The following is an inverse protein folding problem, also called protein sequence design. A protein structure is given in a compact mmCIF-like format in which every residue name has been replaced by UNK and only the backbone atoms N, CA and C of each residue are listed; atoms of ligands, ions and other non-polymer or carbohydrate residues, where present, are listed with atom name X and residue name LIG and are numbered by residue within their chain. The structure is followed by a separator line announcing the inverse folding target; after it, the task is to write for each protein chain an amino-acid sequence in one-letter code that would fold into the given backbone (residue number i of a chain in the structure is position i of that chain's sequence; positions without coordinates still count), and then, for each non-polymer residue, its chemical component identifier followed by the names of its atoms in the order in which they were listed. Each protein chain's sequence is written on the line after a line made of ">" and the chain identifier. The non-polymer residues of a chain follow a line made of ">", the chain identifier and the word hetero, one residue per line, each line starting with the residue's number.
data_IF_506697121407
#
_entry.id   IF_506697121407
#
_cell.length_a   1.000
_cell.length_b   1.000
_cell.length_c   1.000
_cell.angle_alpha   90.00
_cell.angle_beta   90.00
_cell.angle_gamma   90.00
#
_symmetry.space_group_name_H-M   'P 1'
#
loop_
_entity.id
_entity.type
_entity.pdbx_description
1 polymer ?
#
# COMPACT_ATOMS: atom_id res chain seq x y z
N UNK A 1 14.42 0.35 12.32
CA UNK A 1 14.02 1.00 11.23
C UNK A 1 14.11 0.41 9.66
N UNK A 2 12.43 -0.09 9.50
CA UNK A 2 12.23 -0.94 8.65
C UNK A 2 11.46 0.66 7.41
N UNK A 3 12.22 0.38 6.23
CA UNK A 3 11.78 1.04 4.84
C UNK A 3 11.62 0.46 3.81
N UNK A 4 9.96 0.68 3.20
CA UNK A 4 9.56 -0.24 1.93
C UNK A 4 9.11 1.40 1.11
N UNK A 5 9.47 0.72 -0.31
CA UNK A 5 9.21 1.32 -1.36
C UNK A 5 8.31 1.33 -2.05
N UNK A 6 7.03 1.71 -2.75
CA UNK A 6 6.13 0.77 -3.43
C UNK A 6 6.21 1.98 -4.80
N UNK A 7 6.51 1.67 -6.12
CA UNK A 7 6.24 2.21 -7.33
C UNK A 7 4.73 2.66 -7.15
N UNK A 8 5.07 3.49 -8.68
CA UNK A 8 3.53 3.62 -9.25
C UNK A 8 3.34 2.66 -10.62
N UNK A 9 1.90 3.26 -10.49
CA UNK A 9 0.93 1.48 -11.19
C UNK A 9 0.18 2.70 -12.70
N UNK A 10 -0.06 1.89 -13.58
CA UNK A 10 -0.72 2.68 -14.63
C UNK A 10 -1.63 1.37 -14.71
N UNK A 11 -3.08 1.47 -14.75
CA UNK A 11 -4.24 0.33 -14.91
C UNK A 11 -4.75 0.41 -16.40
N UNK A 12 -5.88 -0.36 -16.91
CA UNK A 12 -6.90 -0.76 -17.92
C UNK A 12 -5.61 0.24 -19.17
N UNK A 13 -4.76 -0.86 -19.50
CA UNK A 13 -3.81 -0.35 -20.48
C UNK A 13 -4.85 -0.74 -21.47
N UNK A 14 -5.02 0.13 -22.58
CA UNK A 14 -5.25 -0.27 -23.92
C UNK A 14 -6.88 -1.15 -23.92
N UNK A 15 -7.00 -2.46 -24.38
CA UNK A 15 -8.27 -3.04 -24.56
C UNK A 15 -8.13 -3.49 -23.20
N UNK A 16 -7.16 -3.66 -22.33
CA UNK A 16 -7.43 -4.31 -20.52
C UNK A 16 -7.89 -3.60 -19.61
N UNK A 17 -8.98 -2.98 -19.88
CA UNK A 17 -9.72 -2.91 -18.69
C UNK A 17 -10.30 -3.52 -17.69
N UNK A 18 -9.65 -3.11 -16.42
CA UNK A 18 -9.75 -3.85 -15.23
C UNK A 18 -9.05 -5.21 -15.03
N UNK A 19 -8.50 -5.71 -16.00
CA UNK A 19 -7.47 -6.58 -16.51
C UNK A 19 -6.35 -6.50 -16.56
N UNK A 20 -5.17 -5.46 -16.92
CA UNK A 20 -4.14 -5.09 -17.29
C UNK A 20 -3.41 -3.82 -16.34
N UNK A 21 -2.58 -4.01 -15.81
CA UNK A 21 -1.87 -3.12 -15.19
C UNK A 21 0.00 -3.28 -15.71
N UNK A 22 0.41 -2.43 -15.05
CA UNK A 22 2.00 -2.09 -15.16
C UNK A 22 2.66 -1.15 -14.27
N UNK A 23 3.63 -1.24 -13.54
CA UNK A 23 4.52 -0.57 -12.95
C UNK A 23 4.97 0.01 -13.33
N UNK A 24 5.47 1.17 -12.78
CA UNK A 24 6.14 2.52 -13.89
C UNK A 24 6.99 3.06 -13.12
N UNK A 25 8.42 3.16 -13.92
CA UNK A 25 9.64 3.84 -13.42
C UNK A 25 9.87 4.68 -14.15
N UNK A 26 10.34 5.69 -13.86
CA UNK A 26 11.38 6.93 -14.33
C UNK A 26 12.60 6.64 -15.01
N UNK A 27 12.42 7.02 -16.43
CA UNK A 27 13.38 6.30 -17.01
C UNK A 27 15.14 6.96 -16.36
N UNK A 28 14.70 8.40 -15.84
CA UNK A 28 16.10 8.77 -15.20
C UNK A 28 16.50 7.90 -14.08
N UNK A 29 15.63 7.32 -13.30
CA UNK A 29 16.25 6.19 -12.54
C UNK A 29 15.92 6.82 -10.96
N UNK A 30 15.04 7.93 -11.14
CA UNK A 30 14.00 8.63 -9.81
C UNK A 30 13.12 8.05 -9.57
N UNK A 31 12.61 8.24 -8.21
CA UNK A 31 11.94 6.86 -7.58
C UNK A 31 10.21 8.09 -7.80
N UNK A 32 9.65 6.88 -8.19
CA UNK A 32 8.01 7.65 -8.51
C UNK A 32 7.44 6.45 -7.86
N UNK A 33 6.94 7.21 -6.46
CA UNK A 33 5.81 6.00 -5.70
C UNK A 33 6.33 7.02 -4.19
N UNK A 34 5.22 5.60 -3.10
CA UNK A 34 5.56 6.22 -1.84
C UNK A 34 6.26 5.25 -1.36
N UNK A 35 6.77 5.87 0.44
CA UNK A 35 7.23 5.47 1.08
C UNK A 35 6.89 4.81 2.64
N UNK A 36 6.94 3.60 2.91
CA UNK A 36 6.60 3.89 4.37
C UNK A 36 7.76 3.28 5.20
N UNK A 37 7.80 3.79 6.29
CA UNK A 37 8.29 3.52 7.19
C UNK A 37 8.20 3.14 8.56
N UNK A 38 8.84 2.00 9.46
CA UNK A 38 8.10 1.43 10.58
C UNK A 38 9.40 1.10 11.45
N UNK A 39 8.92 2.12 12.54
CA UNK A 39 9.42 1.80 13.90
C UNK A 39 9.08 1.42 15.10
N UNK A 40 9.89 0.35 15.98
CA UNK A 40 9.68 0.02 17.20
C UNK A 40 8.94 0.89 18.28
N UNK A 41 7.98 1.21 19.10
CA UNK A 41 8.15 2.20 20.00
C UNK A 41 7.22 1.55 21.26
N UNK A 42 7.32 2.06 22.68
CA UNK A 42 7.23 1.18 23.52
C UNK A 42 6.15 0.93 23.64
N UNK A 43 4.77 1.46 23.29
CA UNK A 43 3.26 0.67 23.18
C UNK A 43 2.66 0.99 22.30
N UNK A 44 1.56 0.63 21.81
CA UNK A 44 0.17 1.13 20.69
C UNK A 44 0.94 1.44 19.49
N UNK A 45 0.30 2.18 18.85
CA UNK A 45 0.11 2.29 17.38
C UNK A 45 0.74 4.17 17.17
N UNK A 46 1.39 4.72 16.60
CA UNK A 46 1.72 5.69 16.12
C UNK A 46 0.96 5.57 14.37
N UNK A 47 0.83 6.98 13.99
CA UNK A 47 0.51 6.83 12.63
C UNK A 47 1.01 8.40 12.29
N UNK A 48 2.28 8.57 11.17
CA UNK A 48 2.74 10.06 11.11
C UNK A 48 3.19 10.19 9.61
N UNK A 49 2.82 11.21 8.88
CA UNK A 49 2.71 11.92 7.60
C UNK A 49 3.80 12.65 6.91
N UNK A 50 4.98 12.00 5.46
CA UNK A 50 5.47 13.40 5.57
C UNK A 50 5.48 13.60 4.00
N UNK A 51 6.33 13.85 3.20
CA UNK A 51 6.43 13.91 1.88
C UNK A 51 5.81 14.97 0.87
N UNK A 52 5.96 15.09 -0.39
CA UNK A 52 5.44 16.22 -1.17
C UNK A 52 3.98 16.85 -1.20
N UNK A 53 3.17 15.34 -1.18
CA UNK A 53 1.61 15.40 -1.32
C UNK A 53 0.94 15.45 0.20
N UNK A 54 2.06 15.63 1.53
CA UNK A 54 1.28 15.19 2.82
C UNK A 54 0.19 16.30 3.13
N UNK A 55 0.05 17.84 2.63
CA UNK A 55 -0.56 18.61 3.19
C UNK A 55 -1.87 18.06 2.21
N UNK A 56 -1.98 17.00 1.07
CA UNK A 56 -2.97 16.81 0.49
C UNK A 56 -3.87 15.25 0.94
N UNK A 57 -3.80 14.59 1.84
CA UNK A 57 -3.92 13.80 3.20
C UNK A 57 -4.82 14.19 3.73
N UNK A 58 -5.98 13.33 3.84
CA UNK A 58 -7.09 13.80 5.25
C UNK A 58 -6.57 14.07 6.21
N UNK A 59 -7.56 15.14 7.28
CA UNK A 59 -6.88 15.59 8.24
C UNK A 59 -7.01 14.39 9.49
N UNK A 60 -8.03 13.74 9.35
CA UNK A 60 -8.52 12.64 10.32
C UNK A 60 -7.54 11.47 9.89
N UNK A 61 -6.66 10.67 10.93
CA UNK A 61 -5.71 9.62 10.58
C UNK A 61 -6.60 8.60 10.39
N UNK A 62 -7.68 8.17 10.61
CA UNK A 62 -8.74 7.12 10.40
C UNK A 62 -8.93 6.93 9.01
N UNK A 63 -8.75 8.18 8.48
CA UNK A 63 -8.90 8.76 6.90
C UNK A 63 -8.24 8.09 5.87
N UNK A 64 -6.71 8.31 6.60
CA UNK A 64 -5.52 7.97 5.72
C UNK A 64 -5.94 6.21 5.35
N UNK A 65 -5.59 5.59 4.13
CA UNK A 65 -5.60 4.88 3.86
C UNK A 65 -4.33 3.93 4.57
N UNK A 66 -3.49 4.16 4.44
CA UNK A 66 -2.24 3.35 5.46
C UNK A 66 -2.87 2.97 6.83
N UNK A 67 -3.67 4.36 7.71
CA UNK A 67 -4.32 3.68 9.04
C UNK A 67 -5.40 2.74 8.68
N UNK A 68 -6.05 2.38 7.79
CA UNK A 68 -6.80 1.52 7.33
C UNK A 68 -6.16 0.44 6.91
N UNK A 69 -5.00 0.30 6.20
CA UNK A 69 -4.13 -0.99 5.73
C UNK A 69 -3.71 -1.55 7.87
N UNK A 70 -2.93 -1.17 8.73
CA UNK A 70 -2.83 -1.16 10.06
C UNK A 70 -3.99 -1.76 10.57
N UNK A 71 -4.73 -1.31 10.33
CA UNK A 71 -6.18 -1.78 11.00
C UNK A 71 -6.38 -3.43 10.70
N UNK A 72 -6.52 -3.22 9.03
CA UNK A 72 -7.22 -4.62 8.71
C UNK A 72 -6.00 -5.88 8.48
N UNK A 73 -4.62 -5.49 8.68
CA UNK A 73 -3.41 -6.04 8.82
C UNK A 73 -3.76 -6.51 10.31
N UNK A 74 -3.74 -5.88 11.12
CA UNK A 74 -4.10 -6.45 12.76
C UNK A 74 -5.16 -7.29 12.94
N UNK A 75 -6.13 -7.06 12.82
CA UNK A 75 -7.70 -7.80 12.58
C UNK A 75 -6.84 -9.03 11.63
N UNK A 76 -5.94 -9.05 10.89
CA UNK A 76 -5.87 -10.76 10.21
C UNK A 76 -4.77 -11.12 11.30
N UNK A 77 -4.20 -10.57 11.82
CA UNK A 77 -3.06 -11.28 13.10
C UNK A 77 -3.51 -11.22 14.43
N UNK A 78 -4.95 -11.19 14.83
CA UNK A 78 -5.56 -11.38 16.13
C UNK A 78 -6.46 -13.20 15.16
N UNK A 79 -6.98 -12.68 14.51
CA UNK A 79 -7.54 -14.12 13.51
C UNK A 79 -5.92 -15.10 13.79
N UNK A 80 -5.01 -15.31 13.36
CA UNK A 80 -4.16 -15.99 13.58
C UNK A 80 -3.51 -16.08 15.40
N UNK A 81 -3.94 -15.77 15.90
CA UNK A 81 -3.64 -15.74 17.16
C UNK A 81 -2.26 -14.71 17.46
N UNK A 82 -1.96 -14.12 16.45
CA UNK A 82 -0.52 -13.48 16.37
C UNK A 82 -0.89 -12.36 16.82
N UNK A 83 0.28 -11.71 18.11
CA UNK A 83 0.42 -10.51 18.69
C UNK A 83 0.96 -9.51 17.80
N UNK A 84 -0.19 -8.25 17.76
CA UNK A 84 0.82 -7.10 17.05
C UNK A 84 1.41 -6.59 17.71
N UNK A 85 2.57 -6.18 17.55
CA UNK A 85 4.12 -5.41 17.64
C UNK A 85 3.61 -3.82 18.09
N UNK A 86 4.07 -3.29 19.10
CA UNK A 86 3.48 -1.81 18.91
C UNK A 86 4.56 -1.11 18.29
N UNK A 87 4.23 -0.32 16.95
CA UNK A 87 5.04 0.54 16.20
C UNK A 87 4.24 1.68 15.52
N UNK A 88 5.02 2.76 15.15
CA UNK A 88 4.80 4.07 14.72
C UNK A 88 4.84 3.44 12.99
N UNK A 89 4.22 4.05 12.20
CA UNK A 89 4.19 4.47 10.91
C UNK A 89 4.17 5.69 10.16
N UNK A 90 5.26 5.42 9.55
CA UNK A 90 5.23 7.11 8.75
C UNK A 90 5.28 6.93 7.65
N UNK A 91 3.93 7.36 6.71
CA UNK A 91 3.52 7.56 5.26
C UNK A 91 4.78 8.70 4.60
N UNK A 92 5.52 8.17 3.19
CA UNK A 92 6.43 9.44 2.96
C UNK A 92 5.13 9.44 1.55
N UNK A 93 4.24 10.50 1.56
CA UNK A 93 3.39 10.47 0.42
C UNK A 93 3.85 11.45 -0.34
N UNK A 94 4.98 10.90 -1.58
CA UNK A 94 5.33 11.24 -2.35
C UNK A 94 4.37 11.14 -4.09
N UNK A 95 3.74 10.47 -4.35
CA UNK A 95 2.54 10.25 -5.46
C UNK A 95 1.53 11.10 -5.27
N UNK A 96 1.40 11.99 -6.25
CA UNK A 96 0.19 12.95 -6.15
C UNK A 96 -0.96 12.47 -6.19
N UNK A 97 -1.79 12.45 -5.52
CA UNK A 97 -3.54 12.10 -5.53
C UNK A 97 -4.65 12.07 -6.32
N UNK A 98 -5.20 11.22 -7.18
CA UNK A 98 -6.19 11.39 -8.48
C UNK A 98 -5.47 11.35 -9.63
N UNK A 99 -3.86 11.36 -9.47
CA UNK A 99 -3.10 11.67 -11.33
C UNK A 99 -3.37 10.44 -11.91
N UNK A 100 -4.04 9.21 -11.54
CA UNK A 100 -4.11 7.93 -12.10
C UNK A 100 -3.02 7.21 -12.19
N UNK A 101 -2.23 7.66 -11.38
CA UNK A 101 -1.01 6.55 -11.46
C UNK A 101 -0.89 5.64 -10.21
N UNK A 102 -1.88 5.15 -9.96
CA UNK A 102 -2.10 4.39 -8.62
C UNK A 102 -1.47 4.71 -7.20
N UNK A 103 -1.95 6.25 -6.88
CA UNK A 103 -1.62 6.40 -5.79
C UNK A 103 -1.58 6.01 -4.25
N UNK A 104 -2.92 5.60 -4.56
CA UNK A 104 -3.52 4.90 -3.43
C UNK A 104 -2.98 3.27 -3.53
N UNK A 105 -2.43 2.70 -4.23
CA UNK A 105 -2.17 1.56 -4.35
C UNK A 105 -0.73 1.21 -4.04
N UNK A 106 0.12 2.64 -4.09
CA UNK A 106 1.68 2.86 -4.04
C UNK A 106 1.63 2.60 -2.09
N UNK A 107 0.48 3.60 -1.49
CA UNK A 107 0.55 4.05 -0.12
C UNK A 107 -0.19 2.22 0.58
N UNK A 108 -0.56 1.37 0.10
CA UNK A 108 -1.53 0.37 0.14
C UNK A 108 -0.41 -0.81 0.11
N UNK A 109 0.23 -0.69 -0.42
CA UNK A 109 1.35 -2.07 -1.36
C UNK A 109 2.22 -1.39 0.07
N UNK A 110 3.19 -0.50 0.31
CA UNK A 110 4.11 0.01 1.05
C UNK A 110 4.14 0.09 2.22
N UNK A 111 2.77 -0.08 2.81
CA UNK A 111 2.06 0.01 3.93
C UNK A 111 2.07 -1.92 4.74
N UNK A 112 1.75 -2.60 3.96
CA UNK A 112 1.13 -4.10 4.27
C UNK A 112 2.58 -4.70 3.86
N UNK A 113 3.49 -4.48 2.80
CA UNK A 113 4.70 -5.35 2.59
C UNK A 113 5.68 -5.00 3.59
N UNK A 114 5.78 -3.62 4.09
CA UNK A 114 5.91 -2.54 5.57
C UNK A 114 5.32 -4.03 6.84
N UNK A 115 4.30 -3.33 7.30
CA UNK A 115 3.68 -4.27 8.47
C UNK A 115 3.98 -5.80 7.98
N UNK A 116 3.75 -6.53 7.19
CA UNK A 116 4.23 -8.04 6.79
C UNK A 116 5.59 -8.16 7.36
N UNK A 117 6.66 -7.38 6.86
CA UNK A 117 8.11 -7.59 6.63
C UNK A 117 8.20 -7.26 8.26
N UNK A 118 7.89 -6.01 9.24
CA UNK A 118 7.82 -5.89 10.89
C UNK A 118 7.73 -7.03 11.51
N UNK A 119 6.72 -7.98 10.93
CA UNK A 119 5.80 -8.76 12.20
C UNK A 119 6.60 -10.15 11.31
N UNK A 120 7.48 -10.59 11.39
CA UNK A 120 8.04 -11.75 10.40
C UNK A 120 7.62 -12.73 9.36
N UNK A 121 6.77 -11.93 8.23
CA UNK A 121 5.93 -12.26 7.36
C UNK A 121 5.03 -13.27 7.16
N UNK A 122 3.74 -12.86 8.46
CA UNK A 122 2.93 -14.00 8.96
C UNK A 122 1.88 -14.03 7.42
N UNK A 123 2.27 -13.24 6.57
CA UNK A 123 1.43 -13.73 5.62
C UNK A 123 1.95 -13.89 3.99
N UNK A 124 1.05 -14.30 3.43
CA UNK A 124 1.65 -15.27 1.87
C UNK A 124 1.75 -13.77 0.61
N UNK A 125 2.45 -13.74 -0.08
CA UNK A 125 2.19 -12.73 -1.15
C UNK A 125 0.61 -12.92 -1.41
N UNK A 126 0.27 -14.11 -1.80
CA UNK A 126 -1.16 -13.84 -2.05
C UNK A 126 -2.14 -12.97 -0.88
N UNK A 127 -2.34 -13.65 -0.26
CA UNK A 127 -3.37 -13.58 1.15
C UNK A 127 -2.62 -11.61 1.93
N UNK A 128 -1.30 -11.22 1.25
CA UNK A 128 -1.10 -9.38 0.76
C UNK A 128 -2.11 -9.18 -0.62
N UNK A 129 -1.88 -9.20 -1.36
CA UNK A 129 -2.59 -9.09 -2.71
C UNK A 129 -4.08 -8.85 -2.70
N UNK A 130 -4.50 -10.18 -2.03
CA UNK A 130 -6.08 -10.12 -1.07
C UNK A 130 -6.29 -8.70 -0.31
N UNK A 131 -5.41 -9.15 0.76
CA UNK A 131 -5.89 -7.46 1.24
C UNK A 131 -5.75 -6.05 0.46
N UNK A 132 -4.67 -6.27 -0.15
CA UNK A 132 -4.18 -4.81 -0.92
C UNK A 132 -5.50 -4.41 -1.99
N UNK A 133 -6.17 -5.79 -2.21
CA UNK A 133 -7.48 -5.70 -3.24
C UNK A 133 -8.45 -5.12 -2.58
N UNK A 134 -8.98 -5.66 -1.26
CA UNK A 134 -10.22 -5.49 -0.61
C UNK A 134 -9.83 -3.84 -0.09
N UNK A 135 -8.73 -3.26 0.39
CA UNK A 135 -8.35 -1.75 0.81
C UNK A 135 -8.84 -0.91 -0.69
N UNK A 136 -8.17 -1.10 -1.98
CA UNK A 136 -8.18 -0.37 -3.32
C UNK A 136 -10.16 -0.73 -3.36
N UNK A 137 -10.63 -1.41 -3.04
CA UNK A 137 -12.06 -1.80 -3.37
C UNK A 137 -13.31 -0.94 -2.29
N UNK A 138 -12.12 -0.76 -1.12
CA UNK A 138 -12.44 0.48 -0.20
C UNK A 138 -12.92 1.76 -0.40
N UNK A 139 -11.82 2.35 -1.52
CA UNK A 139 -11.67 3.23 -2.06
C UNK A 139 -12.53 3.83 -3.12
N UNK A 140 -12.66 2.84 -4.20
CA UNK A 140 -13.15 2.73 -5.77
C UNK A 140 -14.41 1.79 -5.75
N UNK A 141 -15.06 1.65 -4.63
CA UNK A 141 -16.42 0.91 -4.49
C UNK A 141 -16.67 -0.68 -5.42
N UNK A 142 -15.36 -1.43 -5.64
CA UNK A 142 -15.28 -2.70 -6.61
C UNK A 142 -14.20 -2.86 -5.74
N UNK A 143 -13.50 -3.99 -5.94
CA UNK A 143 -12.32 -4.73 -6.32
C UNK A 143 -11.57 -4.84 -6.94
N UNK A 144 -10.14 -4.21 -7.06
CA UNK A 144 -9.81 -4.21 -8.36
C UNK A 144 -7.85 -4.79 -8.07
N UNK A 145 -7.72 -5.56 -8.96
CA UNK A 145 -6.15 -5.48 -8.74
C UNK A 145 -5.25 -5.18 -9.52
N UNK A 146 -5.80 -4.35 -11.04
CA UNK A 146 -4.92 -4.01 -11.61
C UNK A 146 -3.93 -2.66 -11.35
N UNK A 147 -3.92 -1.81 -10.35
CA UNK A 147 -2.91 -1.35 -10.21
C UNK A 147 -2.23 -1.63 -8.45
N UNK A 148 -2.82 -2.37 -7.62
CA UNK A 148 -2.10 -2.82 -7.24
C UNK A 148 -1.29 -4.10 -7.13
N UNK A 149 -1.43 -5.31 -8.09
CA UNK A 149 -0.66 -6.13 -8.61
C UNK A 149 0.44 -5.97 -9.32
N UNK A 150 0.50 -5.11 -10.29
CA UNK A 150 1.89 -4.54 -10.70
C UNK A 150 2.68 -3.44 -9.72
N UNK A 151 2.28 -2.59 -8.84
CA UNK A 151 2.95 -2.13 -8.03
C UNK A 151 3.41 -2.87 -6.97
N UNK A 152 3.07 -4.16 -6.69
CA UNK A 152 3.13 -5.22 -5.52
C UNK A 152 4.57 -6.17 -6.11
N UNK A 153 3.82 -6.84 -7.03
CA UNK A 153 4.82 -7.74 -8.36
C UNK A 153 5.52 -6.75 -8.83
N UNK A 154 5.74 -6.33 -9.76
CA UNK A 154 6.39 -5.27 -10.58
C UNK A 154 5.84 -6.15 -12.63
N UNK A 155 6.93 -5.26 -13.18
CA UNK A 155 6.18 -5.45 -14.78
C UNK A 155 5.17 -5.21 -15.15
N UNK A 156 4.19 -5.98 -15.86
CA UNK A 156 3.00 -6.24 -16.13
C UNK A 156 2.22 -7.30 -15.86
N UNK A 157 1.30 -7.15 -15.06
CA UNK A 157 0.38 -7.96 -14.58
C UNK A 157 -1.23 -7.80 -15.47
N UNK A 158 -1.44 -9.02 -15.80
CA UNK A 158 -3.06 -9.79 -16.34
C UNK A 158 -3.43 -10.35 -15.32
N UNK A 159 -4.52 -9.91 -15.08
CA UNK A 159 -5.70 -10.74 -14.17
C UNK A 159 -6.49 -11.77 -14.40
N UNK A 160 -6.65 -12.74 -14.60
CA UNK A 160 -7.66 -13.39 -14.95
C UNK A 160 -8.55 -13.79 -14.02
N UNK A 161 -10.07 -13.48 -14.42
CA UNK A 161 -11.10 -13.94 -13.35
C UNK A 161 -11.19 -15.65 -12.82
#
# INVERSE_FOLDING_TARGET
>A
MLRIYAPASSANISVGFDTLGAAISPIDGSLLGDVVQIESIPSGFELESAGYFVRKLPKEPQKIIVYQAYVLFSEQLKLRNVRVKPLRLTLEKNMPIGSGLGSSACSIVAALVALNKFHDEPFSKMELLEMMGELEGRISGSIHYDNVAPCYLGGVQFMVQ
#
